data_IF_411141876675
#
_entry.id   IF_411141876675
#
_cell.length_a   1.000
_cell.length_b   1.000
_cell.length_c   1.000
_cell.angle_alpha   90.00
_cell.angle_beta   90.00
_cell.angle_gamma   90.00
#
_symmetry.space_group_name_H-M   'P 1'
#
loop_
_entity.id
_entity.type
_entity.pdbx_description
1 polymer ?
#
# COMPACT_ATOMS: atom_id res chain seq x y z
N UNK A 1 -20.94 -10.15 4.86
CA UNK A 1 -20.31 -9.92 3.28
C UNK A 1 -20.91 -8.41 2.34
N UNK A 2 -20.38 -8.03 1.49
CA UNK A 2 -20.79 -6.89 1.10
C UNK A 2 -21.29 -7.40 -0.33
N UNK A 3 -22.50 -7.27 -0.86
CA UNK A 3 -23.01 -7.97 -2.36
C UNK A 3 -23.14 -6.93 -3.04
N UNK A 4 -22.85 -6.39 -4.65
CA UNK A 4 -23.28 -6.55 -5.59
C UNK A 4 -24.46 -6.68 -6.45
N UNK A 5 -25.58 -5.65 -6.12
CA UNK A 5 -27.07 -6.13 -7.36
C UNK A 5 -27.03 -5.61 -8.61
N UNK A 6 -27.06 -5.97 -10.10
CA UNK A 6 -26.93 -5.35 -11.04
C UNK A 6 -28.09 -5.81 -11.73
N UNK A 7 -28.57 -4.81 -12.37
CA UNK A 7 -29.83 -4.97 -13.09
C UNK A 7 -29.61 -4.93 -14.28
N UNK A 8 -29.23 -5.80 -15.37
CA UNK A 8 -29.08 -5.62 -16.90
C UNK A 8 -29.95 -4.20 -17.76
N UNK A 9 -29.42 -4.05 -19.20
CA UNK A 9 -30.26 -3.76 -20.22
C UNK A 9 -29.67 -2.02 -20.17
N UNK A 10 -28.49 -1.66 -19.47
CA UNK A 10 -28.44 -0.33 -19.25
C UNK A 10 -26.98 -0.42 -20.44
N UNK A 11 -27.14 0.77 -21.52
CA UNK A 11 -26.03 0.94 -21.74
C UNK A 11 -25.14 2.43 -21.14
N UNK A 12 -23.89 1.87 -20.77
CA UNK A 12 -22.51 2.91 -20.52
C UNK A 12 -22.81 4.27 -21.47
N UNK A 13 -22.39 5.27 -20.23
CA UNK A 13 -22.76 6.54 -21.15
C UNK A 13 -21.97 7.57 -19.89
N UNK A 14 -20.77 7.84 -20.01
CA UNK A 14 -20.22 9.01 -19.27
C UNK A 14 -18.28 9.02 -19.61
N UNK A 15 -18.10 9.62 -18.21
CA UNK A 15 -16.36 9.77 -18.26
C UNK A 15 -16.18 9.61 -16.78
N UNK A 16 -15.13 9.11 -16.66
CA UNK A 16 -14.51 8.24 -15.16
C UNK A 16 -13.23 8.76 -15.29
N UNK A 17 -12.70 9.59 -13.84
CA UNK A 17 -11.13 9.50 -13.94
C UNK A 17 -11.02 8.32 -13.53
N UNK A 18 -9.95 7.51 -13.99
CA UNK A 18 -8.75 6.63 -13.73
C UNK A 18 -7.51 7.15 -12.38
N UNK A 19 -7.75 6.13 -11.57
CA UNK A 19 -7.00 5.99 -10.06
C UNK A 19 -5.91 5.82 -10.59
N UNK A 20 -4.54 5.91 -9.60
CA UNK A 20 -2.90 5.63 -9.94
C UNK A 20 -3.01 3.96 -9.98
N UNK A 21 -2.43 3.57 -10.47
CA UNK A 21 -2.09 1.38 -10.58
C UNK A 21 -1.28 1.38 -9.33
N UNK A 22 -2.40 1.00 -8.47
CA UNK A 22 -1.93 -0.75 -7.28
C UNK A 22 -0.70 -0.75 -7.99
N UNK A 23 -0.35 -2.01 -8.60
CA UNK A 23 0.87 -2.75 -8.71
C UNK A 23 1.94 -1.60 -8.77
N UNK A 24 1.88 -0.65 -9.35
CA UNK A 24 3.18 0.39 -8.95
C UNK A 24 3.11 1.53 -7.85
N UNK A 25 1.81 1.90 -7.06
CA UNK A 25 1.94 2.36 -5.90
C UNK A 25 2.26 1.17 -4.48
N UNK A 26 2.08 0.18 -4.61
CA UNK A 26 2.36 -0.82 -3.58
C UNK A 26 4.42 -1.21 -3.46
N UNK A 27 4.97 -1.23 -4.21
CA UNK A 27 6.54 -1.07 -4.31
C UNK A 27 7.08 0.29 -4.37
N UNK A 28 6.33 0.90 -4.77
CA UNK A 28 6.71 2.51 -4.39
C UNK A 28 6.49 2.62 -2.62
N UNK A 29 5.44 2.47 -2.57
CA UNK A 29 5.13 2.99 -0.86
C UNK A 29 6.46 2.09 -0.22
N UNK A 30 6.76 1.04 -0.31
CA UNK A 30 7.91 -0.60 0.27
C UNK A 30 9.31 0.76 0.36
N UNK A 31 9.48 1.19 -1.12
CA UNK A 31 10.55 2.06 -1.32
C UNK A 31 10.92 2.84 -0.31
N UNK A 32 9.79 3.18 0.48
CA UNK A 32 9.76 4.54 1.78
C UNK A 32 10.85 4.11 2.77
N UNK A 33 11.02 2.57 2.89
CA UNK A 33 12.01 1.79 3.70
C UNK A 33 13.24 2.73 3.22
N UNK A 34 13.26 2.39 2.26
CA UNK A 34 15.15 3.09 2.08
C UNK A 34 15.91 4.10 2.34
N UNK A 35 15.06 5.25 2.50
CA UNK A 35 15.38 6.11 2.69
C UNK A 35 14.72 6.31 4.50
N UNK A 36 15.87 7.80 5.30
CA UNK A 36 15.02 8.06 6.15
C UNK A 36 13.95 9.59 6.03
N UNK A 37 14.26 9.84 4.79
CA UNK A 37 13.67 10.92 4.37
C UNK A 37 12.52 10.42 4.13
N UNK A 38 11.33 11.65 4.37
CA UNK A 38 9.75 11.99 3.64
C UNK A 38 10.11 11.35 2.59
N UNK A 39 9.36 10.42 1.93
CA UNK A 39 8.66 10.05 0.83
C UNK A 39 7.64 10.16 0.07
N UNK A 40 7.02 10.89 -0.73
CA UNK A 40 5.58 11.61 -0.94
C UNK A 40 4.98 10.67 -1.99
N UNK A 41 3.77 10.37 -2.02
CA UNK A 41 3.38 9.34 -3.25
C UNK A 41 1.89 10.06 -3.28
N UNK A 42 1.87 10.76 -4.74
CA UNK A 42 0.65 11.13 -4.94
C UNK A 42 -0.02 10.22 -5.88
N UNK A 43 -1.26 10.67 -5.81
CA UNK A 43 -2.26 9.91 -6.88
C UNK A 43 -2.34 8.25 -6.69
N UNK A 44 -2.13 8.08 -5.10
CA UNK A 44 -2.20 6.37 -4.55
C UNK A 44 -3.84 6.15 -4.49
N UNK A 45 -4.09 4.89 -5.13
CA UNK A 45 -5.84 4.73 -4.87
C UNK A 45 -5.97 4.11 -3.79
N UNK A 46 -7.29 4.23 -3.42
CA UNK A 46 -7.92 4.08 -2.01
C UNK A 46 -8.43 3.03 -1.91
N UNK A 47 -7.49 1.37 -1.85
CA UNK A 47 -7.57 0.16 -1.85
C UNK A 47 -7.96 -0.41 -0.65
N UNK A 48 -7.65 -1.72 -0.58
CA UNK A 48 -7.53 -3.02 0.83
C UNK A 48 -6.34 -2.83 1.24
N UNK A 49 -5.71 -3.49 -0.38
CA UNK A 49 -4.25 -3.55 -0.42
C UNK A 49 -3.32 -2.37 0.18
N UNK A 50 -3.39 -1.46 -0.13
CA UNK A 50 -2.41 0.18 0.46
C UNK A 50 -3.22 0.08 1.85
N UNK A 51 -4.42 -0.18 2.11
CA UNK A 51 -4.42 0.01 3.95
C UNK A 51 -3.62 -0.77 4.32
N UNK A 52 -3.78 -2.53 3.84
CA UNK A 52 -2.85 -3.35 4.62
C UNK A 52 -1.21 -3.18 4.04
N UNK A 53 -1.07 -2.74 3.35
CA UNK A 53 0.84 -2.25 3.54
C UNK A 53 1.27 -1.05 4.04
N UNK A 54 0.25 -0.02 4.45
CA UNK A 54 0.06 1.15 5.28
C UNK A 54 0.76 -0.11 6.88
N UNK A 55 0.12 -0.20 6.96
CA UNK A 55 -0.56 -0.99 8.22
C UNK A 55 1.41 -1.67 8.65
N UNK A 56 1.56 -2.98 7.91
CA UNK A 56 3.00 -3.64 7.40
C UNK A 56 3.90 -2.85 7.50
N UNK A 57 4.11 -1.62 7.20
CA UNK A 57 4.63 -0.62 6.99
C UNK A 57 5.35 -0.12 8.53
N UNK A 58 4.06 0.18 9.02
CA UNK A 58 4.45 0.49 10.51
C UNK A 58 4.89 -0.31 11.45
N UNK A 59 4.28 -1.41 11.21
CA UNK A 59 5.09 -2.80 12.24
C UNK A 59 6.45 -2.70 11.85
N UNK A 60 7.07 -2.15 10.82
CA UNK A 60 8.65 -2.05 10.85
C UNK A 60 8.87 -0.27 11.04
N UNK A 61 8.24 0.54 11.92
CA UNK A 61 8.58 1.76 11.69
C UNK A 61 8.27 3.06 11.03
N UNK A 62 7.51 2.75 9.79
CA UNK A 62 7.47 4.05 8.89
C UNK A 62 5.97 4.73 9.47
N UNK A 63 6.34 5.92 9.95
CA UNK A 63 5.12 6.98 9.96
C UNK A 63 4.46 7.45 8.99
N UNK A 64 3.28 7.44 8.49
CA UNK A 64 2.39 7.45 7.77
C UNK A 64 1.56 8.86 7.68
N UNK A 65 1.04 9.71 6.97
CA UNK A 65 0.39 10.73 7.18
C UNK A 65 -0.55 10.26 5.97
N UNK A 66 -1.17 11.14 5.77
CA UNK A 66 -2.39 11.06 4.29
C UNK A 66 -3.24 12.46 4.40
N UNK A 67 -2.84 13.33 3.24
CA UNK A 67 -3.39 14.66 3.62
C UNK A 67 -4.96 14.64 3.54
N UNK A 68 -4.97 15.62 4.24
CA UNK A 68 -7.19 15.24 4.58
C UNK A 68 -7.75 15.88 3.14
N UNK A 69 -8.95 15.15 3.14
CA UNK A 69 -9.51 16.15 1.91
C UNK A 69 -9.73 17.25 1.70
N UNK A 70 -8.91 18.17 0.95
CA UNK A 70 -9.82 19.33 -0.05
C UNK A 70 -11.15 19.36 -0.10
N UNK A 71 -11.81 20.33 0.05
CA UNK A 71 -12.93 21.59 -0.59
C UNK A 71 -13.64 21.25 -2.49
N UNK A 72 -12.18 21.22 -2.62
CA UNK A 72 -12.18 20.80 -4.53
C UNK A 72 -12.50 19.61 -4.83
N UNK A 73 -11.74 18.43 -4.15
CA UNK A 73 -11.37 16.87 -4.10
C UNK A 73 -12.94 16.29 -4.69
N UNK A 74 -12.92 16.30 -6.15
CA UNK A 74 -13.94 15.52 -6.67
C UNK A 74 -13.92 14.20 -5.82
N UNK A 75 -14.20 13.37 -5.84
CA UNK A 75 -13.89 11.50 -5.29
C UNK A 75 -13.13 11.51 -4.38
N UNK A 76 -13.48 10.20 -4.15
CA UNK A 76 -12.29 9.60 -3.14
C UNK A 76 -11.36 8.49 -3.88
N UNK A 77 -11.44 8.87 -5.12
CA UNK A 77 -10.31 7.77 -5.89
C UNK A 77 -8.75 7.79 -5.79
N UNK A 78 -8.20 8.73 -5.31
CA UNK A 78 -6.41 8.81 -5.20
C UNK A 78 -6.52 9.79 -4.12
N UNK A 79 -4.97 9.31 -3.36
CA UNK A 79 -4.74 10.33 -2.42
C UNK A 79 -2.65 10.63 -2.55
N UNK A 80 -2.53 11.78 -1.67
CA UNK A 80 -1.55 11.81 -1.23
C UNK A 80 -0.94 11.19 -0.29
N UNK A 81 0.03 10.33 -0.09
CA UNK A 81 0.67 9.70 1.33
C UNK A 81 2.08 9.86 1.50
N UNK A 82 2.31 10.43 2.89
CA UNK A 82 3.78 10.92 3.05
C UNK A 82 4.24 9.45 3.96
N UNK A 83 5.34 8.93 3.69
CA UNK A 83 6.08 8.25 4.39
C UNK A 83 7.20 8.33 4.96
N UNK A 84 7.62 8.26 6.00
CA UNK A 84 8.49 8.47 6.61
C UNK A 84 9.25 7.39 7.68
N UNK A 85 11.11 6.63 7.36
CA UNK A 85 11.35 5.86 7.98
C UNK A 85 12.77 6.07 8.46
N UNK A 86 12.65 6.82 9.47
CA UNK A 86 14.01 7.47 10.13
C UNK A 86 14.69 6.13 11.07
N UNK A 87 13.80 4.96 11.54
CA UNK A 87 14.52 4.19 12.22
C UNK A 87 13.45 2.94 11.85
N UNK A 88 14.45 1.83 11.10
CA UNK A 88 13.44 0.65 11.40
C UNK A 88 13.69 0.10 12.71
N UNK A 89 12.51 0.04 12.99
CA UNK A 89 12.09 -0.73 14.47
C UNK A 89 12.12 -2.32 14.84
N UNK A 90 11.82 -2.76 13.21
CA UNK A 90 11.78 -4.05 13.73
C UNK A 90 12.13 -4.46 12.38
N UNK A 91 12.56 -6.00 12.10
CA UNK A 91 13.03 -6.15 10.68
C UNK A 91 12.36 -7.81 10.55
N UNK A 92 11.51 -8.27 11.10
CA UNK A 92 10.35 -9.30 10.99
C UNK A 92 9.46 -8.64 10.39
N UNK A 93 8.74 -9.70 9.47
CA UNK A 93 7.39 -9.86 9.21
C UNK A 93 6.75 -10.61 9.08
N UNK A 94 5.82 -10.91 9.87
CA UNK A 94 4.97 -12.05 10.45
C UNK A 94 4.32 -12.62 9.50
N UNK A 95 3.98 -13.86 9.53
CA UNK A 95 3.00 -14.76 8.56
C UNK A 95 1.63 -14.54 8.64
N UNK A 96 1.44 -13.88 10.00
CA UNK A 96 -0.15 -12.74 9.77
C UNK A 96 -0.06 -12.04 9.34
N UNK A 97 0.79 -11.40 8.85
CA UNK A 97 0.80 -9.42 8.10
C UNK A 97 1.37 -10.34 6.45
N UNK A 98 2.18 -11.22 5.79
CA UNK A 98 2.36 -11.40 4.85
C UNK A 98 1.40 -12.88 4.54
N UNK A 99 0.83 -13.20 5.13
CA UNK A 99 -0.55 -14.30 4.45
C UNK A 99 -1.68 -13.67 3.80
N UNK A 100 -1.82 -12.43 4.30
CA UNK A 100 -3.06 -11.64 3.46
C UNK A 100 -2.66 -10.94 2.48
N UNK A 101 -1.06 -10.63 2.19
CA UNK A 101 -0.81 -9.89 0.88
C UNK A 101 0.71 -10.36 0.73
N UNK A 102 0.90 -10.97 -0.68
CA UNK A 102 1.76 -11.60 -1.23
C UNK A 102 2.86 -10.49 -1.72
N UNK A 103 2.67 -9.42 -1.95
CA UNK A 103 3.28 -8.33 -2.30
C UNK A 103 4.00 -7.60 -1.25
N UNK A 104 3.45 -7.95 0.03
CA UNK A 104 4.05 -7.73 1.30
C UNK A 104 5.28 -8.39 1.58
N UNK A 105 5.80 -9.56 0.57
CA UNK A 105 6.90 -9.83 0.44
C UNK A 105 8.11 -8.69 0.35
N UNK A 106 7.80 -8.16 -0.58
CA UNK A 106 9.01 -7.09 -1.22
C UNK A 106 9.78 -6.56 -0.20
N UNK A 107 9.21 -6.31 1.27
CA UNK A 107 10.13 -5.30 2.44
C UNK A 107 11.09 -6.17 2.36
N UNK A 108 11.23 -7.72 2.68
CA UNK A 108 12.76 -8.01 2.59
C UNK A 108 13.77 -7.35 1.68
N UNK A 109 14.12 -6.53 0.00
CA UNK A 109 14.45 -5.87 0.22
C UNK A 109 15.23 -4.83 0.48
N UNK A 110 14.40 -3.62 0.88
CA UNK A 110 14.73 -2.74 1.94
C UNK A 110 15.64 -3.11 2.97
N UNK A 111 14.72 -4.20 3.94
CA UNK A 111 15.16 -4.33 4.95
C UNK A 111 16.78 -5.02 5.08
N UNK A 112 17.13 -5.65 4.19
CA UNK A 112 18.16 -6.49 3.84
C UNK A 112 19.10 -5.10 3.39
N UNK A 113 18.66 -4.50 2.46
CA UNK A 113 19.68 -3.24 2.27
C UNK A 113 19.95 -1.90 3.07
N UNK A 114 19.15 -1.72 4.07
CA UNK A 114 19.53 -0.79 5.55
C UNK A 114 19.74 -1.54 6.87
N UNK A 115 19.73 -2.61 6.97
CA UNK A 115 19.86 -2.98 8.39
C UNK A 115 20.46 -4.42 7.88
N UNK A 116 20.98 -4.75 7.00
CA UNK A 116 22.34 -6.18 6.82
C UNK A 116 21.42 -7.82 7.50
N UNK A 117 20.10 -7.50 7.34
CA UNK A 117 19.56 -8.58 8.07
C UNK A 117 17.67 -8.54 7.67
N UNK A 118 17.31 -9.33 7.81
CA UNK A 118 15.35 -9.43 7.48
C UNK A 118 15.00 -10.93 7.64
N UNK A 119 13.76 -10.74 8.69
CA UNK A 119 12.99 -12.35 8.31
C UNK A 119 11.66 -12.07 8.20
N UNK A 120 11.27 -12.32 6.71
CA UNK A 120 9.89 -12.06 6.09
C UNK A 120 9.55 -13.48 5.92
N UNK A 121 8.64 -13.75 6.23
CA UNK A 121 7.63 -15.35 5.84
C UNK A 121 7.55 -15.35 4.61
N UNK A 122 7.57 -16.68 4.28
CA UNK A 122 7.04 -16.73 2.66
C UNK A 122 5.84 -17.05 2.37
N UNK A 123 5.52 -16.62 1.38
CA UNK A 123 4.26 -16.27 0.77
C UNK A 123 3.79 -17.90 0.76
N UNK A 124 2.32 -18.27 0.79
CA UNK A 124 1.91 -20.07 0.37
C UNK A 124 1.33 -19.73 -0.90
N UNK A 125 0.19 -20.82 -0.82
CA UNK A 125 -0.20 -20.77 -2.26
C UNK A 125 -1.36 -19.26 -2.60
N UNK A 126 -1.95 -18.96 -3.95
CA UNK A 126 -3.16 -18.58 -4.32
C UNK A 126 -4.05 -19.35 -5.38
N UNK A 127 -5.08 -19.05 -5.27
CA UNK A 127 -5.77 -19.56 -6.02
C UNK A 127 -6.43 -18.95 -7.11
N UNK A 128 -5.46 -18.23 -7.63
CA UNK A 128 -5.33 -17.28 -9.21
C UNK A 128 -4.64 -18.36 -10.09
#
# INVERSE_FOLDING_TARGET
MDRIRIVGGNALHGIIPISGAKNAALPLMIASLLTSDTLTLENVPHLADVELLMRILGSHGVDVTVNGRRERQSGSYARTIHFTCRTIVDTTAPYELVSKMRASFWVLGPLLAREGKARVSLPGGCAI
#
